data_IF_925500653939
#
_entry.id   IF_925500653939
#
_cell.length_a   1.000
_cell.length_b   1.000
_cell.length_c   1.000
_cell.angle_alpha   90.00
_cell.angle_beta   90.00
_cell.angle_gamma   90.00
#
_symmetry.space_group_name_H-M   'P 1'
#
loop_
_entity.id
_entity.type
_entity.pdbx_description
1 polymer ?
#
# COMPACT_ATOMS: atom_id res chain seq x y z
N UNK A 1 -35.94 17.40 0.14
CA UNK A 1 -35.37 16.05 -0.25
C UNK A 1 -33.88 16.15 -0.85
N UNK A 2 -32.50 16.29 -0.32
CA UNK A 2 -31.48 16.61 -1.74
C UNK A 2 -30.88 15.26 -1.60
N UNK A 3 -30.52 15.06 -2.96
CA UNK A 3 -30.96 13.98 -3.92
C UNK A 3 -29.27 13.05 -3.25
N UNK A 4 -29.19 11.89 -2.80
CA UNK A 4 -28.38 11.14 -2.78
C UNK A 4 -26.72 11.59 -3.54
N UNK A 5 -26.92 11.63 -4.45
CA UNK A 5 -26.01 12.05 -6.05
C UNK A 5 -25.27 13.54 -5.35
N UNK A 6 -26.09 14.88 -4.79
CA UNK A 6 -26.28 15.84 -5.38
C UNK A 6 -25.04 15.84 -3.43
N UNK A 7 -25.50 15.32 -2.81
CA UNK A 7 -24.76 15.36 -1.30
C UNK A 7 -23.33 14.75 -1.39
N UNK A 8 -22.81 13.58 -2.62
CA UNK A 8 -21.44 13.48 -3.00
C UNK A 8 -20.93 14.53 -3.93
N UNK A 9 -21.60 15.25 -4.72
CA UNK A 9 -20.90 15.89 -5.62
C UNK A 9 -20.51 17.45 -4.81
N UNK A 10 -21.55 17.44 -3.81
CA UNK A 10 -20.88 18.73 -2.76
C UNK A 10 -19.92 18.25 -1.95
N UNK A 11 -19.25 16.99 -1.76
CA UNK A 11 -18.61 16.61 -1.13
C UNK A 11 -17.31 16.48 -1.68
N UNK A 12 -17.41 15.95 -2.64
CA UNK A 12 -16.30 16.21 -3.91
C UNK A 12 -16.08 17.62 -4.19
N UNK A 13 -16.99 18.49 -4.27
CA UNK A 13 -16.06 19.84 -4.76
C UNK A 13 -15.39 20.72 -3.52
N UNK A 14 -16.14 20.12 -2.22
CA UNK A 14 -15.48 20.52 -0.52
C UNK A 14 -13.84 19.87 -0.85
N UNK A 15 -13.27 19.19 -1.53
CA UNK A 15 -12.52 18.20 -1.34
C UNK A 15 -11.81 19.14 -2.43
N UNK A 16 -12.27 19.04 -4.13
CA UNK A 16 -11.80 19.83 -4.93
C UNK A 16 -10.98 21.22 -4.18
N UNK A 17 -12.07 21.79 -4.03
CA UNK A 17 -11.61 23.33 -3.64
C UNK A 17 -10.63 23.32 -2.42
N UNK A 18 -10.62 22.31 -1.63
CA UNK A 18 -9.54 22.75 -0.59
C UNK A 18 -7.84 22.02 -1.17
N UNK A 19 -6.86 23.05 -0.58
CA UNK A 19 -5.46 24.02 -0.75
C UNK A 19 -4.73 22.40 -0.35
N UNK A 20 -5.51 21.23 -0.99
CA UNK A 20 -4.45 20.05 -0.70
C UNK A 20 -3.56 19.52 -1.98
N UNK A 21 -2.64 18.58 -1.29
CA UNK A 21 -1.43 17.85 -2.41
C UNK A 21 -2.46 16.89 -3.53
N UNK A 22 -1.76 16.83 -4.59
CA UNK A 22 -2.42 15.88 -5.59
C UNK A 22 -2.49 14.58 -5.08
N UNK A 23 -1.92 13.74 -4.42
CA UNK A 23 -2.10 12.27 -3.56
C UNK A 23 -3.21 12.61 -2.37
N UNK A 24 -3.43 13.74 -1.82
CA UNK A 24 -4.53 13.38 -0.73
C UNK A 24 -5.83 13.93 -1.65
N UNK A 25 -5.40 14.45 -2.51
CA UNK A 25 -7.02 14.83 -3.51
C UNK A 25 -7.57 13.14 -4.00
N UNK A 26 -6.60 12.88 -4.39
CA UNK A 26 -6.65 11.18 -4.85
C UNK A 26 -7.47 9.81 -3.90
N UNK A 27 -6.32 10.24 -2.67
CA UNK A 27 -7.53 9.40 -1.42
C UNK A 27 -8.79 9.67 -1.41
N UNK A 28 -8.80 11.17 -0.69
CA UNK A 28 -9.97 11.22 -0.72
C UNK A 28 -11.63 11.26 -1.80
N UNK A 29 -11.25 10.89 -2.63
CA UNK A 29 -11.80 11.16 -3.85
C UNK A 29 -12.00 9.54 -4.40
N UNK A 30 -10.94 8.81 -3.81
CA UNK A 30 -10.85 7.19 -3.60
C UNK A 30 -12.03 6.91 -2.75
N UNK A 31 -11.93 7.53 -1.62
CA UNK A 31 -12.38 7.24 -0.53
C UNK A 31 -14.29 7.24 -0.83
N UNK A 32 -14.42 8.50 -1.30
CA UNK A 32 -16.22 8.81 -1.81
C UNK A 32 -16.08 7.73 -2.83
N UNK A 33 -15.32 7.03 -3.68
CA UNK A 33 -15.70 6.58 -4.91
C UNK A 33 -15.76 5.10 -4.51
N UNK A 34 -15.19 4.32 -3.85
CA UNK A 34 -14.75 3.00 -3.26
C UNK A 34 -15.35 2.52 -2.16
N UNK A 35 -16.19 3.79 -1.26
CA UNK A 35 -16.97 3.55 -0.05
C UNK A 35 -18.14 2.27 -0.60
N UNK A 36 -18.61 1.87 0.65
CA UNK A 36 -19.55 0.93 0.11
C UNK A 36 -21.45 1.64 -0.01
N UNK A 37 -21.28 3.10 0.61
CA UNK A 37 -22.51 3.79 0.49
C UNK A 37 -21.59 4.78 0.15
N UNK A 38 -21.54 5.52 -0.98
CA UNK A 38 -21.08 6.72 -1.14
C UNK A 38 -21.80 8.18 -0.50
N UNK A 39 -22.76 8.05 -0.11
CA UNK A 39 -23.76 9.21 0.30
C UNK A 39 -23.37 9.09 1.93
N UNK A 40 -23.51 8.34 2.75
CA UNK A 40 -22.94 7.74 3.92
C UNK A 40 -21.68 8.42 4.35
N UNK A 41 -20.96 7.45 3.09
CA UNK A 41 -19.21 8.62 2.93
C UNK A 41 -19.10 10.11 2.73
N UNK A 42 -20.07 10.74 1.97
CA UNK A 42 -19.93 11.96 2.02
C UNK A 42 -20.30 12.81 2.61
N UNK A 43 -21.96 12.54 3.42
CA UNK A 43 -22.54 12.79 4.62
C UNK A 43 -21.30 13.18 5.94
N UNK A 44 -20.77 12.11 5.99
CA UNK A 44 -19.60 11.58 7.21
C UNK A 44 -18.32 12.26 6.72
N UNK A 45 -17.66 12.67 5.59
CA UNK A 45 -16.68 13.71 5.70
C UNK A 45 -17.15 15.23 5.73
N UNK A 46 -18.27 15.56 5.54
CA UNK A 46 -18.54 17.08 5.26
C UNK A 46 -19.28 17.32 6.83
N UNK A 47 -19.82 16.23 7.32
CA UNK A 47 -20.29 16.31 9.05
C UNK A 47 -18.70 16.62 9.73
N UNK A 48 -17.58 16.06 9.70
CA UNK A 48 -16.40 16.03 10.38
C UNK A 48 -15.43 17.28 9.93
N UNK A 49 -16.06 18.14 8.72
CA UNK A 49 -15.43 19.25 8.45
C UNK A 49 -16.38 20.74 9.23
N UNK A 50 -17.51 20.24 9.12
CA UNK A 50 -18.62 21.25 9.58
C UNK A 50 -18.59 20.99 11.43
N UNK A 51 -17.60 20.06 12.13
CA UNK A 51 -17.57 20.03 13.92
C UNK A 51 -16.99 20.83 14.22
N UNK A 52 -15.60 21.25 13.13
CA UNK A 52 -14.71 22.18 13.63
C UNK A 52 -14.67 23.54 12.75
N UNK A 53 -15.63 24.22 13.09
CA UNK A 53 -15.84 25.43 11.79
C UNK A 53 -14.82 26.47 12.15
N UNK A 54 -13.77 26.34 13.61
CA UNK A 54 -12.53 26.86 13.67
C UNK A 54 -11.61 26.88 12.78
N UNK A 55 -11.52 25.93 12.06
CA UNK A 55 -10.02 25.29 11.78
C UNK A 55 -10.55 24.83 9.70
N UNK A 56 -9.39 25.29 9.28
CA UNK A 56 -9.91 25.37 7.57
C UNK A 56 -10.28 24.22 7.62
N UNK A 57 -10.75 24.06 6.05
CA UNK A 57 -11.16 23.10 5.65
C UNK A 57 -10.54 21.82 5.52
N UNK A 58 -8.75 22.11 4.77
CA UNK A 58 -7.57 21.45 4.49
C UNK A 58 -7.45 20.67 5.89
N UNK A 59 -6.97 21.72 7.17
CA UNK A 59 -6.91 20.88 8.63
C UNK A 59 -7.86 20.04 8.59
N UNK A 60 -9.46 19.70 8.96
CA UNK A 60 -10.36 18.95 8.84
C UNK A 60 -9.93 17.88 8.06
N UNK A 61 -9.75 18.04 6.66
CA UNK A 61 -9.67 17.19 5.75
C UNK A 61 -8.35 16.15 6.31
N UNK A 62 -7.52 16.93 6.74
CA UNK A 62 -6.09 16.26 6.78
C UNK A 62 -5.91 15.55 8.06
N UNK A 63 -6.68 16.30 9.18
CA UNK A 63 -7.23 15.17 10.08
C UNK A 63 -7.60 13.84 10.12
N UNK A 64 -9.11 13.77 9.32
CA UNK A 64 -10.13 12.90 9.02
C UNK A 64 -8.53 12.12 8.02
N UNK A 65 -8.11 12.10 6.90
CA UNK A 65 -6.92 11.19 6.46
C UNK A 65 -6.18 10.09 7.92
N UNK A 66 -5.70 10.95 8.87
CA UNK A 66 -4.83 10.90 9.38
C UNK A 66 -5.96 9.49 10.23
N UNK A 67 -7.14 10.08 10.81
CA UNK A 67 -7.83 8.89 11.44
C UNK A 67 -8.33 7.75 10.44
N UNK A 68 -8.68 7.64 9.22
CA UNK A 68 -8.79 7.00 8.34
C UNK A 68 -7.38 5.84 8.39
N UNK A 69 -6.61 6.51 8.12
CA UNK A 69 -5.05 5.61 8.21
C UNK A 69 -5.04 4.64 9.56
N UNK A 70 -4.94 5.39 10.67
CA UNK A 70 -5.51 5.18 12.19
C UNK A 70 -6.60 3.93 11.92
N UNK A 71 -7.50 4.03 11.69
CA UNK A 71 -8.49 2.89 11.02
C UNK A 71 -8.47 1.57 10.50
N UNK A 72 -7.79 2.38 9.30
CA UNK A 72 -7.27 1.34 8.54
C UNK A 72 -6.24 -0.02 8.82
N UNK A 73 -4.87 0.63 9.50
CA UNK A 73 -3.90 0.18 10.23
C UNK A 73 -4.61 -0.83 11.86
N UNK A 74 -5.51 0.18 12.58
CA UNK A 74 -5.98 -0.86 13.85
C UNK A 74 -6.93 -2.44 12.80
N UNK A 75 -7.39 -2.05 11.83
CA UNK A 75 -8.29 -3.27 11.41
C UNK A 75 -7.18 -4.11 10.97
N UNK A 76 -6.22 -3.26 9.81
CA UNK A 76 -5.41 -4.70 9.49
C UNK A 76 -4.39 -4.68 10.44
N UNK A 77 -4.50 -4.63 11.36
CA UNK A 77 -3.13 -5.21 12.47
C UNK A 77 -4.24 -6.06 13.26
N UNK A 78 -5.70 -5.66 13.09
CA UNK A 78 -6.58 -6.97 14.04
C UNK A 78 -6.87 -8.29 13.32
N UNK A 79 -7.16 -7.73 12.13
CA UNK A 79 -7.48 -8.56 11.20
C UNK A 79 -6.00 -9.99 10.90
N UNK A 80 -5.03 -9.24 10.56
CA UNK A 80 -3.71 -9.90 10.08
C UNK A 80 -2.82 -9.61 11.60
N UNK A 81 -3.87 -10.12 12.30
CA UNK A 81 -3.43 -10.98 13.97
C UNK A 81 -2.39 -12.35 13.23
N UNK A 82 -1.44 -12.68 12.37
CA UNK A 82 -0.77 -13.45 11.92
C UNK A 82 -0.61 -14.33 12.48
N UNK A 83 -1.73 -15.44 12.10
CA UNK A 83 -2.15 -16.82 12.94
C UNK A 83 -0.29 -17.24 12.99
N UNK A 84 -0.30 -17.60 14.14
CA UNK A 84 1.47 -18.62 14.49
C UNK A 84 1.28 -19.50 13.10
N UNK A 85 2.16 -19.63 12.37
CA UNK A 85 2.30 -20.43 11.37
C UNK A 85 2.29 -22.24 12.09
N UNK A 86 1.13 -22.51 11.84
CA UNK A 86 1.15 -24.44 12.53
C UNK A 86 2.53 -24.66 12.85
N UNK A 87 2.63 -25.38 13.96
CA UNK A 87 4.12 -26.04 14.27
C UNK A 87 4.58 -26.85 13.22
N UNK A 88 4.11 -27.87 12.48
CA UNK A 88 4.14 -28.39 11.41
C UNK A 88 4.73 -28.26 10.11
N UNK A 89 4.15 -27.20 10.09
CA UNK A 89 4.39 -25.92 8.85
C UNK A 89 5.48 -25.02 9.29
N UNK A 90 5.64 -24.98 10.41
CA UNK A 90 7.21 -24.40 10.70
C UNK A 90 8.30 -25.67 10.34
N UNK A 91 7.93 -26.48 10.87
CA UNK A 91 9.18 -27.62 10.83
C UNK A 91 9.65 -27.70 9.46
N UNK A 92 8.58 -27.58 8.40
CA UNK A 92 8.51 -27.66 7.20
C UNK A 92 9.74 -26.86 6.41
N UNK A 93 9.16 -25.04 6.78
CA UNK A 93 9.94 -24.17 6.48
C UNK A 93 11.71 -23.75 7.02
N UNK A 94 11.76 -24.83 8.62
CA UNK A 94 12.95 -24.89 8.92
C UNK A 94 14.05 -25.63 7.84
N UNK A 95 13.16 -27.13 7.32
CA UNK A 95 13.81 -27.81 6.67
C UNK A 95 14.23 -27.56 5.34
N UNK A 96 13.61 -26.09 4.80
CA UNK A 96 13.44 -25.94 3.36
C UNK A 96 14.25 -24.11 3.58
N UNK A 97 14.35 -23.63 4.24
CA UNK A 97 14.86 -22.30 4.33
C UNK A 97 15.86 -22.10 5.23
N UNK A 98 16.31 -23.02 6.65
CA UNK A 98 16.82 -23.03 7.27
C UNK A 98 16.70 -22.38 8.63
N UNK A 99 17.90 -20.96 9.12
CA UNK A 99 17.55 -20.30 10.26
C UNK A 99 17.40 -19.17 9.34
N UNK A 100 16.94 -18.89 7.90
CA UNK A 100 16.93 -17.80 7.38
C UNK A 100 15.74 -17.06 6.84
N UNK A 101 14.00 -18.28 7.47
CA UNK A 101 12.56 -18.02 7.38
C UNK A 101 12.60 -16.64 8.21
N UNK A 102 12.18 -15.40 7.62
CA UNK A 102 11.55 -14.20 8.09
C UNK A 102 10.04 -14.63 8.89
N UNK A 103 9.30 -15.85 8.23
CA UNK A 103 8.45 -16.45 8.82
C UNK A 103 8.22 -17.08 10.03
N UNK A 104 9.28 -17.09 10.54
CA UNK A 104 9.37 -17.61 11.49
C UNK A 104 9.53 -16.59 13.17
N UNK A 105 8.56 -17.20 14.24
CA UNK A 105 7.75 -16.58 14.88
C UNK A 105 8.66 -15.75 16.53
N UNK A 106 10.00 -16.66 15.98
CA UNK A 106 10.42 -16.30 17.13
C UNK A 106 12.17 -15.57 17.36
N UNK A 107 11.50 -14.69 16.46
CA UNK A 107 12.89 -13.58 16.48
C UNK A 107 12.34 -12.27 16.84
N UNK A 108 11.30 -12.19 17.14
CA UNK A 108 10.81 -10.46 18.13
C UNK A 108 12.05 -9.50 18.90
N UNK A 109 12.83 -10.21 19.59
CA UNK A 109 13.49 -10.26 20.57
C UNK A 109 15.53 -10.26 20.32
N UNK A 110 16.05 -11.08 19.06
CA UNK A 110 16.94 -11.32 19.26
C UNK A 110 17.51 -11.17 17.55
N UNK A 111 17.11 -9.98 16.77
CA UNK A 111 18.33 -9.97 15.52
C UNK A 111 19.63 -9.25 16.77
N UNK A 112 20.49 -10.17 16.99
CA UNK A 112 21.66 -9.60 16.87
C UNK A 112 21.82 -8.96 16.08
N UNK A 113 22.51 -7.67 16.29
CA UNK A 113 23.12 -6.35 15.14
C UNK A 113 23.95 -7.09 13.91
N UNK A 114 24.44 -7.95 13.97
CA UNK A 114 25.39 -8.46 12.94
C UNK A 114 25.10 -10.01 12.06
N UNK A 115 23.52 -10.50 11.93
CA UNK A 115 23.29 -11.24 11.48
C UNK A 115 23.05 -10.37 10.05
N UNK A 116 23.96 -10.57 8.96
CA UNK A 116 24.25 -10.57 7.83
C UNK A 116 23.84 -11.31 7.21
N UNK A 117 22.36 -11.47 6.76
CA UNK A 117 21.68 -12.17 5.82
C UNK A 117 22.68 -11.69 4.32
N UNK A 118 23.44 -13.33 3.73
CA UNK A 118 24.22 -12.72 2.75
C UNK A 118 22.96 -13.72 1.65
N UNK A 119 22.00 -12.87 1.83
CA UNK A 119 21.02 -13.46 0.62
C UNK A 119 21.38 -12.72 -0.62
N UNK A 120 21.43 -13.65 -1.60
CA UNK A 120 21.77 -13.38 -2.81
C UNK A 120 20.26 -12.50 -3.80
N UNK A 121 20.15 -11.83 -3.97
CA UNK A 121 18.60 -10.90 -4.40
C UNK A 121 17.92 -11.76 -5.79
N UNK A 122 17.08 -12.79 -5.53
CA UNK A 122 16.13 -13.35 -6.46
C UNK A 122 15.59 -12.23 -6.95
N UNK A 123 15.54 -11.42 -8.38
CA UNK A 123 15.28 -10.53 -8.88
C UNK A 123 13.68 -11.88 -9.89
N UNK A 124 12.65 -11.86 -9.24
CA UNK A 124 11.60 -12.51 -9.43
C UNK A 124 11.46 -11.01 -10.87
N UNK A 125 11.37 -11.42 -12.12
CA UNK A 125 11.24 -10.92 -13.19
C UNK A 125 9.74 -11.85 -13.72
N UNK A 126 8.90 -10.85 -13.58
CA UNK A 126 6.96 -11.34 -13.56
C UNK A 126 7.18 -11.43 -15.48
N UNK A 127 6.45 -12.48 -15.77
CA UNK A 127 5.99 -12.95 -17.36
C UNK A 127 5.66 -11.69 -17.75
N UNK A 128 4.44 -10.82 -17.57
CA UNK A 128 4.18 -9.43 -18.74
C UNK A 128 5.69 -8.89 -18.75
N UNK A 129 6.86 -8.90 -18.53
CA UNK A 129 8.07 -8.15 -19.02
C UNK A 129 8.33 -8.38 -20.26
N UNK A 130 7.57 -9.69 -20.61
CA UNK A 130 7.92 -10.11 -22.40
C UNK A 130 6.69 -9.54 -23.13
N UNK A 131 5.83 -8.79 -23.16
CA UNK A 131 4.80 -8.38 -23.69
C UNK A 131 4.43 -6.66 -23.23
N UNK A 132 5.60 -5.98 -22.25
CA UNK A 132 5.63 -4.76 -22.85
C UNK A 132 6.19 -3.86 -23.66
N UNK A 133 5.77 -3.54 -24.45
CA UNK A 133 6.03 -2.82 -25.75
C UNK A 133 6.89 -1.45 -25.55
N UNK A 134 7.01 -0.92 -24.60
CA UNK A 134 7.90 0.06 -23.77
C UNK A 134 9.38 -0.24 -23.74
N UNK A 135 9.84 -1.46 -23.92
CA UNK A 135 11.15 -2.51 -23.81
C UNK A 135 11.27 -2.93 -25.47
N UNK A 136 10.63 -2.71 -26.22
CA UNK A 136 10.70 -3.09 -27.52
C UNK A 136 11.24 -1.49 -28.09
N UNK A 137 12.37 -1.49 -28.45
CA UNK A 137 13.52 -0.10 -29.15
C UNK A 137 13.60 1.15 -28.71
N UNK A 138 14.75 1.22 -27.48
CA UNK A 138 15.40 1.61 -28.20
C UNK A 138 17.26 1.42 -28.20
N UNK A 139 17.47 1.59 -29.49
CA UNK A 139 18.64 1.60 -30.02
C UNK A 139 19.60 2.39 -29.09
N UNK A 140 20.04 2.76 -27.99
CA UNK A 140 20.95 3.37 -27.77
C UNK A 140 20.92 3.39 -26.02
N UNK A 141 20.21 3.12 -25.25
CA UNK A 141 19.99 3.63 -23.74
C UNK A 141 20.68 1.80 -22.76
N UNK A 142 21.65 2.47 -21.66
CA UNK A 142 22.62 1.86 -21.06
C UNK A 142 22.12 0.84 -20.00
N UNK A 143 20.55 0.49 -20.27
CA UNK A 143 19.94 -0.43 -19.78
C UNK A 143 19.73 -1.64 -19.82
N UNK A 144 19.96 -1.91 -21.59
CA UNK A 144 20.51 -3.32 -22.29
C UNK A 144 21.31 -4.00 -21.44
N UNK A 145 22.14 -3.46 -21.23
CA UNK A 145 23.74 -3.98 -20.50
C UNK A 145 23.55 -5.17 -19.57
N UNK A 146 22.36 -4.81 -18.26
CA UNK A 146 22.16 -5.74 -17.14
C UNK A 146 21.32 -6.80 -17.43
N UNK A 147 20.50 -6.56 -18.17
CA UNK A 147 19.26 -7.76 -18.48
C UNK A 147 20.21 -8.90 -19.13
N UNK A 148 20.86 -9.01 -20.37
CA UNK A 148 21.55 -9.65 -21.05
C UNK A 148 23.08 -10.10 -20.26
N UNK A 149 22.86 -9.64 -19.14
CA UNK A 149 24.37 -10.07 -18.31
C UNK A 149 23.91 -11.05 -17.24
N UNK A 150 22.32 -10.84 -16.80
CA UNK A 150 21.73 -12.00 -15.53
C UNK A 150 21.48 -13.01 -16.44
N UNK A 151 21.22 -13.12 -17.63
CA UNK A 151 20.35 -14.29 -18.29
C UNK A 151 22.03 -15.19 -18.98
N UNK A 152 23.10 -14.82 -19.51
CA UNK A 152 24.36 -15.38 -19.95
C UNK A 152 25.22 -15.61 -18.35
N UNK A 153 24.68 -15.30 -17.39
CA UNK A 153 25.50 -15.82 -16.06
C UNK A 153 25.17 -17.33 -16.14
N UNK A 154 23.95 -17.42 -16.05
CA UNK A 154 23.26 -18.48 -15.64
C UNK A 154 23.50 -20.27 -16.23
N UNK A 155 24.39 -20.20 -17.36
CA UNK A 155 24.86 -21.35 -18.33
C UNK A 155 26.29 -21.78 -17.00
N UNK A 156 26.65 -22.02 -16.26
CA UNK A 156 27.35 -22.94 -15.95
C UNK A 156 26.60 -24.33 -15.12
#
# INVERSE_FOLDING_TARGET
>A
MESAEDVVATALDTVKSAALTPTEHLLLKRFLDKAQDSSCAAIYLLRKVEENPSRSVEANLREFKKDWRRLKLTMVLEVTKQEDIPLPSQCLLKSRDMQNCCCMVNRRGRLAANATFNVEPAWIIPPSIFHDDELAYEVGSPHRCRVLGILSSNKK
#
